data_IF_953516934645
#
_entry.id   IF_953516934645
#
_cell.length_a   1.000
_cell.length_b   1.000
_cell.length_c   1.000
_cell.angle_alpha   90.00
_cell.angle_beta   90.00
_cell.angle_gamma   90.00
#
_symmetry.space_group_name_H-M   'P 1'
#
loop_
_entity.id
_entity.type
_entity.pdbx_description
1 polymer ?
#
# COMPACT_ATOMS: atom_id res chain seq x y z
N UNK A 1 -41.01 -44.81 -47.32
CA UNK A 1 -39.82 -44.16 -47.11
C UNK A 1 -40.43 -42.23 -46.76
N UNK A 2 -40.83 -42.04 -45.27
CA UNK A 2 -41.18 -40.98 -44.80
C UNK A 2 -40.34 -40.08 -44.00
N UNK A 3 -40.18 -38.63 -44.20
CA UNK A 3 -39.08 -37.87 -44.10
C UNK A 3 -39.28 -37.89 -42.27
N UNK A 4 -38.69 -37.69 -41.23
CA UNK A 4 -38.65 -37.20 -40.24
C UNK A 4 -38.13 -36.12 -39.86
N UNK A 5 -39.07 -34.90 -39.82
CA UNK A 5 -38.46 -34.22 -39.18
C UNK A 5 -38.21 -33.66 -38.00
N UNK A 6 -36.83 -33.18 -37.67
CA UNK A 6 -36.02 -32.89 -36.78
C UNK A 6 -36.60 -30.98 -35.99
N UNK A 7 -37.29 -31.38 -34.90
CA UNK A 7 -37.63 -30.19 -34.32
C UNK A 7 -36.05 -29.37 -33.31
N UNK A 8 -35.47 -28.85 -33.09
CA UNK A 8 -34.37 -28.39 -32.60
C UNK A 8 -35.04 -27.58 -31.37
N UNK A 9 -35.28 -27.95 -30.30
CA UNK A 9 -35.08 -26.79 -28.92
C UNK A 9 -33.83 -26.00 -28.44
N UNK A 10 -34.23 -25.11 -28.97
CA UNK A 10 -32.69 -23.92 -28.14
C UNK A 10 -33.33 -23.79 -27.25
N UNK A 11 -32.55 -24.22 -26.21
CA UNK A 11 -32.56 -23.76 -24.85
C UNK A 11 -31.88 -22.89 -24.16
N UNK A 12 -32.17 -21.40 -24.29
CA UNK A 12 -31.49 -20.32 -23.90
C UNK A 12 -30.93 -19.94 -22.47
N UNK A 13 -29.56 -20.25 -22.45
CA UNK A 13 -28.95 -20.25 -21.11
C UNK A 13 -28.78 -18.98 -21.39
N UNK A 14 -29.64 -18.39 -20.05
CA UNK A 14 -29.32 -17.22 -19.54
C UNK A 14 -27.63 -16.90 -19.17
N UNK A 15 -27.00 -16.31 -20.03
CA UNK A 15 -25.25 -15.78 -19.41
C UNK A 15 -25.44 -15.13 -18.25
N UNK A 16 -25.29 -15.29 -17.11
CA UNK A 16 -25.59 -14.29 -15.84
C UNK A 16 -23.96 -13.42 -16.18
N UNK A 17 -24.05 -12.03 -16.64
CA UNK A 17 -22.90 -11.27 -16.76
C UNK A 17 -22.52 -11.68 -15.72
N UNK A 18 -21.02 -11.98 -15.81
CA UNK A 18 -20.14 -11.69 -14.66
C UNK A 18 -19.94 -9.99 -14.22
N UNK A 19 -20.50 -9.72 -12.80
CA UNK A 19 -20.73 -8.21 -12.70
C UNK A 19 -18.85 -8.27 -12.52
N UNK A 20 -18.97 -7.50 -13.28
CA UNK A 20 -17.14 -6.86 -13.24
C UNK A 20 -17.44 -5.98 -11.64
N UNK A 21 -16.80 -6.58 -10.95
CA UNK A 21 -16.93 -5.60 -9.89
C UNK A 21 -14.66 -4.98 -10.02
N UNK A 22 -15.38 -3.46 -9.94
CA UNK A 22 -14.08 -2.44 -10.30
C UNK A 22 -12.78 -3.13 -10.21
N UNK A 23 -11.90 -3.78 -11.17
CA UNK A 23 -10.43 -4.15 -10.33
C UNK A 23 -9.99 -3.42 -9.88
N UNK A 24 -9.47 -3.56 -8.45
CA UNK A 24 -8.85 -3.24 -7.53
C UNK A 24 -7.74 -2.89 -8.62
N UNK A 25 -7.18 -1.27 -8.14
CA UNK A 25 -5.42 -0.89 -8.31
C UNK A 25 -4.87 -0.33 -7.35
N UNK A 26 -3.46 -0.36 -7.73
CA UNK A 26 -2.54 0.05 -7.04
C UNK A 26 -2.89 1.92 -6.75
N UNK A 27 -3.53 2.42 -7.60
CA UNK A 27 -3.73 3.98 -7.91
C UNK A 27 -4.99 4.09 -7.05
N UNK A 28 -6.12 3.60 -7.21
CA UNK A 28 -6.86 3.02 -5.57
C UNK A 28 -7.48 2.20 -5.20
N UNK A 29 -6.08 2.09 -4.39
CA UNK A 29 -5.88 1.22 -3.23
C UNK A 29 -7.33 0.81 -2.79
N UNK A 30 -8.24 1.93 -2.70
CA UNK A 30 -9.64 2.30 -1.87
C UNK A 30 -10.90 1.24 -2.14
N UNK A 31 -10.23 0.51 -3.55
CA UNK A 31 -10.99 -0.71 -4.06
C UNK A 31 -10.82 -2.03 -3.75
N UNK A 32 -9.66 -1.61 -3.36
CA UNK A 32 -9.23 -2.98 -3.01
C UNK A 32 -9.71 -3.68 -1.44
N UNK A 33 -10.56 -4.69 -1.20
CA UNK A 33 -11.28 -4.93 0.05
C UNK A 33 -10.54 -5.97 0.38
N UNK A 34 -9.67 -6.72 0.00
CA UNK A 34 -8.77 -7.41 0.91
C UNK A 34 -7.38 -7.45 0.38
N UNK A 35 -6.74 -7.85 1.23
CA UNK A 35 -5.14 -8.37 0.89
C UNK A 35 -4.86 -8.81 -0.27
N UNK A 36 -5.66 -9.98 -0.34
CA UNK A 36 -5.89 -11.36 -1.61
C UNK A 36 -5.88 -10.07 -3.16
N UNK A 37 -6.64 -9.29 -2.86
CA UNK A 37 -6.72 -8.58 -4.05
C UNK A 37 -6.00 -7.68 -4.35
N UNK A 38 -5.14 -6.69 -3.19
CA UNK A 38 -4.24 -5.89 -3.18
C UNK A 38 -3.41 -6.91 -3.43
N UNK A 39 -2.46 -7.91 -3.28
CA UNK A 39 -1.37 -8.32 -3.62
C UNK A 39 -1.42 -8.91 -5.06
N UNK A 40 -2.49 -9.42 -5.80
CA UNK A 40 -3.07 -9.17 -7.02
C UNK A 40 -2.69 -7.88 -7.81
N UNK A 41 -2.35 -7.13 -7.41
CA UNK A 41 -2.18 -5.69 -8.26
C UNK A 41 -1.02 -5.10 -7.68
N UNK A 42 0.01 -5.84 -6.74
CA UNK A 42 1.60 -5.22 -6.30
C UNK A 42 2.42 -5.38 -7.91
N UNK A 43 2.94 -4.41 -7.94
CA UNK A 43 4.35 -4.82 -8.90
C UNK A 43 5.72 -5.25 -7.96
N UNK A 44 5.56 -6.62 -8.04
CA UNK A 44 6.81 -6.69 -6.89
C UNK A 44 8.30 -6.69 -8.04
N UNK A 45 8.21 -6.53 -9.03
CA UNK A 45 9.26 -6.03 -9.96
C UNK A 45 9.99 -4.88 -9.70
N UNK A 46 9.21 -3.76 -9.37
CA UNK A 46 9.49 -2.56 -8.72
C UNK A 46 8.90 -2.10 -7.88
N UNK A 47 9.32 -2.52 -6.79
CA UNK A 47 8.55 -3.01 -5.27
C UNK A 47 8.69 -1.41 -4.92
N UNK A 48 9.28 -0.50 -4.99
CA UNK A 48 9.60 0.98 -4.67
C UNK A 48 8.42 1.47 -5.42
N UNK A 49 7.97 1.26 -6.52
CA UNK A 49 7.35 1.99 -7.50
C UNK A 49 5.74 3.14 -6.79
N UNK A 50 5.54 3.65 -7.36
CA UNK A 50 4.28 4.62 -7.13
C UNK A 50 4.81 6.27 -7.20
N UNK A 51 3.42 7.05 -7.11
CA UNK A 51 3.06 8.50 -7.69
C UNK A 51 3.12 9.10 -6.35
N UNK A 52 3.64 10.42 -6.36
CA UNK A 52 3.24 11.43 -5.58
C UNK A 52 1.84 12.20 -5.65
N UNK A 53 0.76 11.89 -4.54
CA UNK A 53 -0.28 12.69 -4.99
C UNK A 53 -0.97 13.35 -3.40
N UNK A 54 -1.49 14.11 -3.36
CA UNK A 54 -2.12 14.83 -2.61
C UNK A 54 -1.45 14.33 -1.03
N UNK A 55 0.16 15.21 -1.10
CA UNK A 55 0.57 14.75 -0.02
C UNK A 55 1.19 13.12 0.62
N UNK A 56 1.24 12.57 -0.63
CA UNK A 56 1.51 11.24 -0.37
C UNK A 56 2.23 10.65 -1.08
N UNK A 57 3.11 9.77 -0.71
CA UNK A 57 4.07 8.64 -1.63
C UNK A 57 2.66 7.59 -1.78
N UNK A 58 2.65 7.72 -3.54
CA UNK A 58 1.70 6.17 -3.55
C UNK A 58 2.35 4.82 -4.12
N UNK A 59 3.00 4.27 -2.90
CA UNK A 59 3.67 3.22 -3.24
C UNK A 59 3.27 1.86 -3.48
N UNK A 60 3.65 0.40 -3.64
CA UNK A 60 3.28 -0.68 -3.11
C UNK A 60 3.36 -0.73 -1.42
N UNK A 61 4.44 -0.39 -0.60
CA UNK A 61 4.32 -0.57 0.53
C UNK A 61 3.00 0.77 1.43
N UNK A 62 2.83 1.86 1.45
CA UNK A 62 1.82 2.37 1.38
C UNK A 62 0.64 1.97 1.56
N UNK A 63 0.55 0.98 0.41
CA UNK A 63 -0.82 0.67 0.13
C UNK A 63 -1.04 -0.32 1.04
N UNK A 64 0.05 -1.39 1.07
CA UNK A 64 -0.36 -2.48 2.40
C UNK A 64 -0.86 -2.15 3.48
N UNK A 65 0.40 -0.54 4.03
CA UNK A 65 -0.26 -0.34 4.95
C UNK A 65 -1.53 0.33 5.12
N UNK A 66 -2.05 1.21 4.03
CA UNK A 66 -3.11 1.63 4.12
C UNK A 66 -4.64 0.33 4.60
N UNK A 67 -4.34 -0.61 3.73
CA UNK A 67 -5.01 -2.00 4.16
C UNK A 67 -4.52 -2.78 4.97
N UNK A 68 -3.42 -2.56 5.85
CA UNK A 68 -3.14 -3.30 7.16
C UNK A 68 -3.20 -5.11 6.95
N UNK A 69 -2.25 -4.98 5.43
CA UNK A 69 -1.69 -5.86 5.17
C UNK A 69 -0.12 -6.40 5.29
N UNK A 70 0.33 -6.53 6.47
CA UNK A 70 1.40 -6.69 7.17
C UNK A 70 2.64 -7.62 6.12
N UNK A 71 2.34 -9.04 5.75
CA UNK A 71 2.59 -9.58 5.08
C UNK A 71 2.86 -9.25 3.98
N UNK A 72 2.47 -8.17 2.78
CA UNK A 72 2.55 -7.88 1.37
C UNK A 72 3.83 -6.77 2.28
N UNK A 73 3.29 -6.16 3.02
CA UNK A 73 4.67 -5.42 3.43
C UNK A 73 5.96 -6.00 2.97
N UNK A 74 6.05 -6.79 4.40
CA UNK A 74 7.56 -7.88 4.63
C UNK A 74 7.79 -7.97 3.48
N UNK A 75 7.10 -8.93 2.61
CA UNK A 75 7.14 -9.26 0.58
C UNK A 75 8.31 -8.23 -0.19
N UNK A 76 7.25 -6.77 0.09
CA UNK A 76 7.57 -5.82 -1.08
C UNK A 76 9.48 -5.40 -0.19
N UNK A 77 9.31 -5.14 1.03
CA UNK A 77 10.73 -4.73 1.77
C UNK A 77 11.84 -5.99 1.48
N UNK A 78 11.66 -7.51 1.55
CA UNK A 78 12.14 -8.23 1.21
C UNK A 78 12.60 -8.02 0.00
N UNK A 79 12.12 -7.91 -1.41
CA UNK A 79 12.07 -7.44 -2.80
C UNK A 79 12.44 -6.30 -3.01
N UNK A 80 13.03 -4.99 -1.74
CA UNK A 80 13.94 -4.36 -1.99
C UNK A 80 13.16 -3.02 -1.93
N UNK A 81 12.11 -3.00 -1.55
CA UNK A 81 11.81 -1.75 -0.99
C UNK A 81 11.92 -1.04 0.02
N UNK A 82 12.13 0.25 -0.58
CA UNK A 82 12.77 1.10 0.74
C UNK A 82 11.89 1.19 1.87
N UNK A 83 12.15 0.83 3.59
CA UNK A 83 11.78 0.88 4.52
C UNK A 83 10.69 2.08 4.76
N UNK A 84 11.85 3.04 4.35
CA UNK A 84 11.26 4.54 4.87
C UNK A 84 10.64 5.44 3.42
N UNK A 85 10.53 4.62 2.91
CA UNK A 85 9.73 5.26 1.50
C UNK A 85 8.15 5.30 1.61
N UNK A 86 7.27 6.03 1.06
CA UNK A 86 6.07 5.81 1.14
C UNK A 86 4.99 6.60 1.97
N UNK A 87 4.00 6.75 1.86
CA UNK A 87 2.80 7.39 2.74
C UNK A 87 3.47 9.22 2.67
N UNK A 88 2.81 9.27 3.81
CA UNK A 88 2.51 10.89 3.87
C UNK A 88 4.03 11.63 4.13
N UNK A 89 4.54 12.63 3.22
CA UNK A 89 5.24 13.60 2.57
C UNK A 89 6.37 12.48 1.95
N UNK A 90 5.98 11.20 1.83
CA UNK A 90 7.07 10.55 1.18
C UNK A 90 7.47 9.62 2.17
N UNK A 91 7.23 9.86 3.41
CA UNK A 91 8.25 8.76 4.88
C UNK A 91 6.95 7.88 5.01
N UNK A 92 7.01 7.11 5.45
CA UNK A 92 6.80 5.79 6.01
C UNK A 92 6.44 6.06 7.60
N UNK A 93 7.80 6.77 8.02
CA UNK A 93 7.93 6.84 9.40
C UNK A 93 6.96 8.00 10.05
N UNK A 94 6.72 9.25 8.99
CA UNK A 94 6.00 10.19 9.43
C UNK A 94 4.23 9.68 9.51
N UNK A 95 4.16 8.37 8.61
CA UNK A 95 2.89 7.93 8.01
C UNK A 95 2.47 7.22 9.36
N UNK A 96 2.86 6.13 10.21
CA UNK A 96 2.93 5.09 11.09
C UNK A 96 2.98 6.35 12.36
N UNK A 97 3.53 7.40 12.12
CA UNK A 97 3.12 8.28 13.90
C UNK A 97 2.01 8.87 13.65
N UNK A 98 1.22 8.97 12.77
CA UNK A 98 -0.20 9.14 12.41
C UNK A 98 -1.31 8.67 12.83
N UNK A 99 -2.53 9.14 13.12
CA UNK A 99 -3.81 8.49 13.71
C UNK A 99 -4.75 8.09 12.45
N UNK A 100 -4.09 8.94 10.95
CA UNK A 100 -4.94 8.36 10.16
C UNK A 100 -3.63 7.72 9.06
N UNK A 101 -4.25 6.50 8.51
CA UNK A 101 -5.72 6.08 8.57
C UNK A 101 -6.22 5.32 9.21
N UNK A 102 -5.00 5.09 10.09
CA UNK A 102 -5.57 3.66 11.60
C UNK A 102 -5.61 4.34 12.89
N UNK A 103 -6.65 4.65 13.25
CA UNK A 103 -6.54 5.27 14.84
C UNK A 103 -6.57 4.47 15.89
N UNK A 104 -6.64 2.84 15.49
CA UNK A 104 -5.90 1.61 16.43
C UNK A 104 -4.38 2.05 16.61
N UNK A 105 -3.63 1.75 17.49
CA UNK A 105 -2.07 2.34 17.97
C UNK A 105 -1.39 0.96 17.61
N UNK A 106 -2.32 -0.33 18.13
CA UNK A 106 -1.83 -1.33 17.68
C UNK A 106 -1.57 -1.59 16.03
N UNK A 107 -2.20 -1.23 15.06
CA UNK A 107 -1.57 -1.47 13.63
C UNK A 107 -0.30 -0.28 13.66
N UNK A 108 -0.32 0.60 13.77
CA UNK A 108 0.60 1.39 14.07
C UNK A 108 2.21 0.70 14.77
N UNK A 109 1.59 0.26 15.75
CA UNK A 109 2.88 -0.70 16.33
C UNK A 109 3.53 -1.66 15.58
N UNK A 110 2.83 -2.52 15.11
CA UNK A 110 2.99 -3.77 14.21
C UNK A 110 3.73 -2.85 13.37
N UNK A 111 3.37 -2.42 12.00
CA UNK A 111 3.90 -1.41 11.18
C UNK A 111 5.50 -0.58 10.87
N UNK A 112 5.34 -0.14 12.41
CA UNK A 112 6.71 0.71 12.83
C UNK A 112 7.75 -0.51 13.72
N UNK A 113 7.48 -1.62 14.27
CA UNK A 113 8.17 -2.75 14.21
C UNK A 113 8.56 -3.26 12.86
N UNK A 114 7.95 -3.87 12.00
CA UNK A 114 7.90 -4.13 10.87
C UNK A 114 8.96 -3.16 9.70
N UNK A 115 8.90 -1.76 9.80
CA UNK A 115 9.75 -0.91 9.57
C UNK A 115 11.46 -0.62 9.67
N UNK A 116 10.96 -1.31 11.35
CA UNK A 116 12.68 -0.91 12.59
C UNK A 116 13.23 -1.78 11.52
N UNK A 117 12.69 -3.40 11.83
CA UNK A 117 13.28 -4.55 11.88
C UNK A 117 13.65 -4.80 10.14
N UNK A 118 13.38 -3.74 9.53
CA UNK A 118 14.20 -3.85 8.48
C UNK A 118 15.04 -2.49 8.05
N UNK A 119 15.60 -2.00 9.03
CA UNK A 119 16.85 -0.83 9.40
C UNK A 119 16.46 0.49 8.68
N UNK A 120 14.16 0.99 8.94
CA UNK A 120 14.38 2.10 8.85
C UNK A 120 14.80 3.05 10.02
N UNK A 121 15.08 4.04 9.77
CA UNK A 121 15.67 5.19 10.37
C UNK A 121 15.55 6.36 10.21
N UNK A 122 15.56 7.84 10.66
CA UNK A 122 14.85 8.74 10.20
C UNK A 122 15.98 9.40 9.49
N UNK A 123 17.63 8.96 9.51
CA UNK A 123 18.24 9.80 8.35
C UNK A 123 18.71 8.89 6.96
N UNK A 124 17.77 7.88 7.27
CA UNK A 124 17.85 6.70 5.76
C UNK A 124 17.14 7.82 4.34
N UNK A 125 17.65 7.72 3.62
CA UNK A 125 17.17 8.47 2.25
C UNK A 125 16.30 7.62 2.16
N UNK A 126 15.13 8.50 1.53
CA UNK A 126 13.63 8.19 1.24
C UNK A 126 13.31 7.84 0.03
N UNK A 127 14.56 8.21 -1.03
CA UNK A 127 14.43 8.32 -2.61
C UNK A 127 16.17 8.61 -3.07
N UNK A 128 16.70 7.24 -3.73
CA UNK A 128 17.75 7.41 -4.20
C UNK A 128 18.35 8.73 -4.78
N UNK A 129 17.37 9.57 -5.52
CA UNK A 129 17.74 10.55 -6.10
C UNK A 129 17.69 11.51 -5.68
N UNK A 130 16.83 11.99 -4.82
CA UNK A 130 16.28 13.13 -4.26
C UNK A 130 17.25 13.31 -2.64
N UNK A 131 17.94 12.69 -2.14
CA UNK A 131 18.54 12.34 -1.30
C UNK A 131 17.94 13.21 0.19
N UNK A 132 16.32 13.18 0.28
CA UNK A 132 15.86 13.56 1.56
C UNK A 132 16.02 12.34 2.23
N UNK A 133 16.36 12.88 3.78
CA UNK A 133 15.93 11.96 4.94
C UNK A 133 14.67 12.30 5.52
N UNK A 134 14.10 11.50 6.65
CA UNK A 134 13.12 12.06 7.40
C UNK A 134 13.01 13.17 7.97
N UNK A 135 14.22 13.54 8.63
CA UNK A 135 14.80 14.77 9.33
C UNK A 135 14.29 15.56 8.72
N UNK A 136 14.89 15.88 7.55
CA UNK A 136 15.05 16.99 6.78
C UNK A 136 13.29 17.21 5.87
N UNK A 137 12.65 16.63 5.48
CA UNK A 137 11.04 16.65 5.31
C UNK A 137 10.80 17.48 6.61
N UNK A 138 10.30 16.69 7.60
CA UNK A 138 9.95 17.57 8.57
C UNK A 138 10.25 18.73 9.52
N UNK A 139 11.66 19.35 8.89
CA UNK A 139 12.29 20.16 9.20
C UNK A 139 11.45 21.48 7.76
N UNK A 140 11.36 20.99 6.57
CA UNK A 140 10.87 21.88 5.21
C UNK A 140 9.52 21.61 5.73
N UNK A 141 8.19 20.94 6.33
CA UNK A 141 6.96 21.03 6.37
C UNK A 141 6.84 22.03 7.54
N UNK A 142 7.52 21.89 8.59
CA UNK A 142 7.89 22.77 10.03
C UNK A 142 6.67 22.89 10.72
N UNK A 143 5.42 22.05 10.70
CA UNK A 143 4.02 22.19 10.62
C UNK A 143 3.78 20.65 11.57
N UNK A 144 4.60 19.57 10.90
CA UNK A 144 4.43 18.29 11.10
C UNK A 144 4.67 17.91 12.78
N UNK A 145 3.35 17.57 13.24
CA UNK A 145 3.28 17.00 14.73
C UNK A 145 2.70 15.56 14.71
N UNK A 146 3.57 14.31 15.10
CA UNK A 146 3.51 13.07 15.61
C UNK A 146 1.86 12.81 16.45
N UNK A 147 0.83 12.55 15.84
CA UNK A 147 0.11 11.79 17.10
C UNK A 147 0.51 10.49 17.93
N UNK A 148 1.33 9.64 17.47
CA UNK A 148 2.10 8.69 18.11
C UNK A 148 3.81 9.32 18.42
N UNK A 149 3.94 10.15 19.07
CA UNK A 149 5.13 10.51 19.27
C UNK A 149 6.33 9.48 19.83
N UNK A 150 5.72 8.23 20.57
CA UNK A 150 6.35 7.45 20.85
C UNK A 150 6.46 6.48 19.59
N UNK A 151 6.11 6.92 18.55
CA UNK A 151 6.72 5.83 17.38
C UNK A 151 7.41 6.63 16.24
N UNK A 152 7.62 7.95 16.59
CA UNK A 152 8.72 8.47 15.69
C UNK A 152 9.51 8.58 16.14
N UNK A 153 10.04 9.08 17.97
CA UNK A 153 10.94 8.47 18.37
C UNK A 153 11.72 6.97 18.26
N UNK A 154 11.05 6.07 17.95
CA UNK A 154 11.86 4.85 17.81
C UNK A 154 12.69 4.49 16.48
N UNK A 155 12.67 5.53 15.52
CA UNK A 155 13.75 5.54 14.24
C UNK A 155 14.70 6.51 14.87
N UNK A 156 14.94 7.29 15.75
CA UNK A 156 15.85 8.01 16.61
C UNK A 156 16.91 6.79 16.56
N UNK A 157 18.20 6.67 15.74
CA UNK A 157 19.53 5.97 16.46
C UNK A 157 19.96 6.33 17.80
#
# INVERSE_FOLDING_TARGET
>A
MKAISKAALFLSIAIASPFSAAACSITDVKSCNTCSQLDATIDYENPSAGDYFRGARWNGLYAAYLRNCPLIGAKLIKKGANPVSGGLFGSMIMTVSQKWPHNDKKINEMWASLLLTADATLDKNIKEADRKDTKEIVAEVGSFKPDYFDLYILFED
#
